data_IF_039998192427
#
_entry.id   IF_039998192427
#
_cell.length_a   1.000
_cell.length_b   1.000
_cell.length_c   1.000
_cell.angle_alpha   90.00
_cell.angle_beta   90.00
_cell.angle_gamma   90.00
#
_symmetry.space_group_name_H-M   'P 1'
#
loop_
_entity.id
_entity.type
_entity.pdbx_description
1 polymer ?
#
# COMPACT_ATOMS: atom_id res chain seq x y z
N UNK A 1 -17.91 -0.58 4.36
CA UNK A 1 -16.29 -0.39 4.72
C UNK A 1 -15.81 0.70 3.43
N UNK A 2 -15.26 1.73 4.11
CA UNK A 2 -15.49 3.05 3.82
C UNK A 2 -14.08 3.08 2.89
N UNK A 3 -13.78 3.08 1.51
CA UNK A 3 -12.25 3.33 0.93
C UNK A 3 -11.75 4.67 0.21
N UNK A 4 -11.19 5.55 0.85
CA UNK A 4 -11.05 6.73 0.41
C UNK A 4 -9.71 6.94 -1.07
N UNK A 5 -10.01 6.97 -1.73
CA UNK A 5 -8.31 6.78 -2.07
C UNK A 5 -8.28 8.53 -3.15
N UNK A 6 -7.49 9.31 -1.97
CA UNK A 6 -7.36 10.49 -2.68
C UNK A 6 -5.90 10.26 -3.60
N UNK A 7 -6.19 10.36 -4.69
CA UNK A 7 -4.77 10.35 -5.77
C UNK A 7 -4.49 11.82 -6.34
N UNK A 8 -3.83 12.57 -5.56
CA UNK A 8 -3.27 13.93 -5.89
C UNK A 8 -1.54 14.03 -5.45
N UNK A 9 -0.71 15.04 -5.43
CA UNK A 9 0.15 14.97 -5.17
C UNK A 9 0.31 15.73 -3.51
N UNK A 10 1.35 15.14 -2.74
CA UNK A 10 0.91 15.40 -0.85
C UNK A 10 1.95 16.57 -1.21
N UNK A 11 1.06 17.83 -1.37
CA UNK A 11 1.96 19.16 -1.14
C UNK A 11 1.10 19.88 0.50
N UNK A 12 1.95 20.35 1.35
CA UNK A 12 1.22 20.45 2.52
C UNK A 12 0.10 21.82 2.02
N UNK A 13 0.79 22.38 1.21
CA UNK A 13 -0.21 24.15 0.58
C UNK A 13 -1.16 23.45 -0.48
N UNK A 14 -1.23 22.57 -0.65
CA UNK A 14 -2.34 22.21 -1.33
C UNK A 14 -3.59 22.36 -0.95
N UNK A 15 -4.92 22.93 -1.60
CA UNK A 15 -6.32 22.24 -1.79
C UNK A 15 -6.76 20.83 -1.01
N UNK A 16 -5.90 19.95 -1.61
CA UNK A 16 -6.06 18.22 -1.09
C UNK A 16 -5.62 18.50 0.62
N UNK A 17 -4.39 19.34 0.36
CA UNK A 17 -4.18 19.17 2.58
C UNK A 17 -5.21 19.45 2.58
N UNK A 18 -5.76 20.59 2.78
CA UNK A 18 -7.19 20.63 3.16
C UNK A 18 -8.08 20.12 3.16
N UNK A 19 -8.72 19.45 2.13
CA UNK A 19 -9.99 18.19 2.56
C UNK A 19 -9.25 17.00 3.15
N UNK A 20 -7.90 16.79 3.22
CA UNK A 20 -7.68 15.36 4.01
C UNK A 20 -7.80 15.69 5.43
N UNK A 21 -7.30 17.28 5.69
CA UNK A 21 -7.62 17.34 7.06
C UNK A 21 -8.96 17.59 7.71
N UNK A 22 -9.74 18.08 7.02
CA UNK A 22 -11.33 18.28 7.14
C UNK A 22 -11.88 16.35 7.19
N UNK A 23 -11.48 16.02 6.14
CA UNK A 23 -12.05 14.12 6.41
C UNK A 23 -11.09 13.29 7.21
N UNK A 24 -10.54 13.70 7.44
CA UNK A 24 -9.35 12.71 8.32
C UNK A 24 -9.96 12.37 9.77
N UNK A 25 -10.39 13.50 10.28
CA UNK A 25 -10.73 13.68 11.40
C UNK A 25 -12.45 12.24 11.50
N UNK A 26 -12.64 12.04 10.40
CA UNK A 26 -13.77 11.43 10.92
C UNK A 26 -13.89 9.93 9.91
N UNK A 27 -13.33 9.66 8.90
CA UNK A 27 -13.28 8.86 8.26
C UNK A 27 -12.13 7.79 8.21
N UNK A 28 -10.62 7.95 9.00
CA UNK A 28 -9.51 7.32 8.36
C UNK A 28 -8.64 7.11 9.67
N UNK A 29 -8.99 7.90 10.83
CA UNK A 29 -7.91 7.78 12.25
C UNK A 29 -8.22 6.72 12.66
N UNK A 30 -7.30 5.42 12.73
CA UNK A 30 -7.53 4.59 13.55
C UNK A 30 -7.77 3.21 12.55
N UNK A 31 -7.72 3.64 11.51
CA UNK A 31 -7.72 2.57 10.20
C UNK A 31 -6.58 1.90 10.33
N UNK A 32 -6.77 1.10 10.07
CA UNK A 32 -5.93 0.18 8.89
C UNK A 32 -5.63 0.11 7.75
N UNK A 33 -4.43 -0.13 7.31
CA UNK A 33 -4.54 -0.58 5.71
C UNK A 33 -3.15 -1.86 5.47
N UNK A 34 -4.01 -2.53 4.77
CA UNK A 34 -2.57 -3.85 4.05
C UNK A 34 -3.11 -3.32 2.59
N UNK A 35 -1.50 -3.28 2.19
CA UNK A 35 -1.12 -2.98 0.44
C UNK A 35 -0.59 -4.45 0.15
N UNK A 36 -1.12 -4.93 -0.76
CA UNK A 36 -0.46 -5.90 -1.44
C UNK A 36 0.14 -5.90 -2.70
N UNK A 37 1.29 -5.83 -2.92
CA UNK A 37 2.22 -5.53 -4.10
C UNK A 37 2.52 -6.56 -5.03
N UNK A 38 2.12 -6.76 -6.57
CA UNK A 38 3.06 -7.70 -7.71
C UNK A 38 3.93 -6.84 -7.83
N UNK A 39 4.87 -7.40 -8.47
CA UNK A 39 6.32 -7.16 -9.31
C UNK A 39 6.89 -7.92 -10.09
N UNK A 40 7.12 -7.91 -11.18
CA UNK A 40 7.86 -8.92 -11.45
C UNK A 40 9.65 -8.43 -11.57
N UNK A 41 9.94 -7.74 -10.92
CA UNK A 41 11.47 -7.68 -11.28
C UNK A 41 12.20 -8.30 -9.20
N UNK A 42 12.96 -8.71 -9.27
CA UNK A 42 13.45 -8.63 -7.61
C UNK A 42 13.28 -7.62 -6.87
N UNK A 43 12.60 -8.08 -5.29
CA UNK A 43 12.65 -6.98 -4.50
C UNK A 43 13.99 -6.02 -3.74
N UNK A 44 15.32 -6.61 -3.76
CA UNK A 44 16.33 -6.46 -4.20
C UNK A 44 16.69 -5.03 -4.82
N UNK A 45 16.90 -5.47 -5.95
CA UNK A 45 16.78 -5.19 -7.44
C UNK A 45 16.20 -3.81 -7.39
N UNK A 46 14.74 -3.51 -6.92
CA UNK A 46 13.83 -2.32 -6.79
C UNK A 46 14.28 -1.66 -5.81
N UNK A 47 14.93 -2.49 -4.54
CA UNK A 47 15.56 -1.65 -3.36
C UNK A 47 16.62 -0.57 -3.31
N UNK A 48 17.89 -1.68 -4.37
CA UNK A 48 18.42 -1.11 -4.52
C UNK A 48 18.77 0.33 -5.31
N UNK A 49 18.06 0.03 -6.91
CA UNK A 49 18.05 1.08 -8.02
C UNK A 49 17.00 2.17 -8.34
N UNK A 50 15.67 1.71 -7.13
CA UNK A 50 14.26 2.73 -7.17
C UNK A 50 14.31 2.87 -6.00
N UNK A 51 15.31 2.44 -4.87
CA UNK A 51 14.92 2.62 -3.43
C UNK A 51 13.32 2.29 -3.11
N UNK A 52 13.10 1.24 -3.57
CA UNK A 52 11.87 0.46 -3.18
C UNK A 52 10.72 2.14 -3.22
N UNK A 53 10.62 3.27 -4.30
CA UNK A 53 9.89 4.39 -4.59
C UNK A 53 8.20 4.21 -4.86
N UNK A 54 7.70 2.89 -4.86
CA UNK A 54 6.45 2.83 -5.09
C UNK A 54 5.92 2.58 -3.71
N UNK A 55 6.98 1.69 -2.66
CA UNK A 55 6.51 1.15 -1.26
C UNK A 55 6.81 2.80 -0.68
N UNK A 56 7.50 3.16 -0.60
CA UNK A 56 7.63 4.82 0.53
C UNK A 56 6.69 6.27 -0.21
N UNK A 57 6.31 6.10 -1.32
CA UNK A 57 5.37 7.03 -1.69
C UNK A 57 3.63 6.54 -1.42
N UNK A 58 3.61 5.30 -1.79
CA UNK A 58 2.23 5.17 -1.32
C UNK A 58 2.51 4.65 0.29
N UNK A 59 3.39 4.58 1.21
CA UNK A 59 3.36 4.34 2.63
C UNK A 59 3.52 5.63 3.63
N UNK A 60 4.47 6.87 2.87
CA UNK A 60 4.50 8.20 3.24
C UNK A 60 3.76 8.73 2.75
N UNK A 61 4.10 8.17 1.59
CA UNK A 61 3.26 10.49 0.53
C UNK A 61 1.85 9.82 0.65
N UNK A 62 1.07 8.32 0.55
CA UNK A 62 -0.63 8.35 0.79
C UNK A 62 -1.19 8.59 2.21
N UNK A 63 -0.62 6.74 2.34
CA UNK A 63 -1.22 6.75 3.55
C UNK A 63 -0.89 7.35 5.29
N UNK A 64 0.45 7.13 5.62
CA UNK A 64 0.71 8.11 6.68
C UNK A 64 0.41 10.05 6.78
N UNK A 65 0.08 10.09 5.28
CA UNK A 65 -0.18 11.77 4.97
C UNK A 65 -1.68 11.50 5.63
N UNK A 66 -2.18 10.64 4.80
CA UNK A 66 -3.80 10.18 5.63
C UNK A 66 -4.17 10.36 6.50
N UNK A 67 -3.53 10.08 7.57
CA UNK A 67 -3.35 9.33 9.16
C UNK A 67 -3.52 7.65 9.30
N UNK A 68 -3.37 6.58 8.11
CA UNK A 68 -3.10 5.16 8.89
C UNK A 68 -1.44 5.30 9.10
N UNK A 69 -1.76 4.18 10.09
CA UNK A 69 -0.17 4.28 10.81
C UNK A 69 -0.02 2.81 10.47
N UNK A 70 -1.02 1.89 10.81
CA UNK A 70 -0.64 0.80 10.89
C UNK A 70 -0.84 0.32 9.49
N UNK A 71 0.17 0.51 8.72
CA UNK A 71 0.24 -0.46 7.36
C UNK A 71 1.15 -1.79 6.93
N UNK A 72 0.32 -3.00 7.06
CA UNK A 72 1.02 -4.21 6.10
C UNK A 72 1.33 -3.85 4.70
N UNK A 73 2.55 -4.42 4.33
CA UNK A 73 2.62 -4.92 3.18
C UNK A 73 2.85 -6.27 3.22
N UNK A 74 2.36 -7.10 1.34
CA UNK A 74 2.71 -8.51 1.02
C UNK A 74 3.20 -7.77 -0.25
N UNK A 75 4.41 -8.45 -0.37
CA UNK A 75 5.36 -8.45 -2.10
C UNK A 75 5.57 -9.81 -2.41
N UNK A 76 4.75 -9.70 -3.90
CA UNK A 76 5.14 -10.86 -4.56
C UNK A 76 5.76 -10.39 -6.03
N UNK A 77 7.04 -11.24 -6.05
CA UNK A 77 8.12 -10.53 -7.06
C UNK A 77 8.11 -12.11 -8.05
N UNK A 78 8.51 -11.32 -9.18
CA UNK A 78 8.14 -12.46 -9.87
C UNK A 78 7.28 -12.80 -10.45
N UNK A 79 6.54 -12.19 -10.66
CA UNK A 79 4.99 -12.86 -11.16
C UNK A 79 4.80 -13.47 -12.45
N UNK A 80 5.62 -12.60 -13.69
CA UNK A 80 5.16 -12.90 -15.18
C UNK A 80 6.09 -13.80 -14.81
N UNK A 81 6.71 -14.36 -14.49
CA UNK A 81 7.48 -16.07 -14.66
C UNK A 81 7.41 -16.79 -13.79
N UNK A 82 6.06 -16.85 -12.75
CA UNK A 82 5.89 -17.42 -11.85
C UNK A 82 5.43 -18.81 -12.14
N UNK A 83 5.29 -19.92 -11.72
CA UNK A 83 4.00 -20.78 -12.22
C UNK A 83 3.04 -21.11 -11.32
N UNK A 84 2.03 -21.39 -11.50
CA UNK A 84 0.66 -21.51 -11.38
C UNK A 84 0.31 -22.14 -9.68
N UNK A 85 1.50 -23.07 -9.71
CA UNK A 85 1.80 -23.74 -8.29
C UNK A 85 1.78 -22.38 -7.38
N UNK A 86 2.82 -21.70 -7.63
CA UNK A 86 3.41 -20.41 -6.85
C UNK A 86 2.34 -19.61 -6.61
N UNK A 87 1.24 -19.26 -7.64
CA UNK A 87 0.65 -18.36 -7.50
C UNK A 87 -0.58 -18.72 -6.85
N UNK A 88 -0.43 -20.35 -6.92
CA UNK A 88 -2.13 -20.87 -6.04
C UNK A 88 -1.87 -20.69 -4.33
N UNK A 89 -0.62 -20.80 -4.02
CA UNK A 89 0.29 -21.10 -2.81
C UNK A 89 0.51 -19.42 -2.33
N UNK A 90 0.40 -18.49 -3.34
CA UNK A 90 0.11 -17.12 -2.73
C UNK A 90 -0.79 -16.62 -2.52
N UNK A 91 -2.08 -17.10 -3.03
CA UNK A 91 -3.18 -16.50 -2.43
C UNK A 91 -3.71 -17.40 -1.44
N UNK A 92 -3.65 -19.07 -0.76
CA UNK A 92 -3.95 -19.24 0.06
C UNK A 92 -2.80 -18.51 0.98
N UNK A 93 -2.02 -17.77 1.05
CA UNK A 93 -1.26 -17.25 1.81
C UNK A 93 -2.01 -15.64 2.52
N UNK A 94 -2.55 -14.91 1.56
CA UNK A 94 -3.24 -13.77 0.83
C UNK A 94 -4.35 -14.36 2.24
N UNK A 95 -5.50 -15.33 1.75
CA UNK A 95 -6.44 -15.57 2.29
C UNK A 95 -6.60 -15.95 3.94
N UNK A 96 -5.23 -16.52 4.14
CA UNK A 96 -4.88 -16.59 5.39
C UNK A 96 -4.63 -15.48 6.36
N UNK A 97 -3.70 -14.58 5.46
CA UNK A 97 -3.62 -13.38 6.47
C UNK A 97 -4.77 -12.50 6.32
N UNK A 98 -5.91 -12.40 5.63
CA UNK A 98 -7.22 -11.81 5.23
C UNK A 98 -7.85 -12.30 6.67
N UNK A 99 -8.12 -13.17 7.02
CA UNK A 99 -9.01 -13.30 8.09
C UNK A 99 -8.26 -13.34 9.54
N UNK A 100 -6.67 -12.69 9.63
CA UNK A 100 -6.13 -12.23 10.80
C UNK A 100 -5.99 -10.68 10.84
N UNK A 101 -6.41 -9.78 10.13
CA UNK A 101 -6.78 -8.85 9.90
C UNK A 101 -7.79 -7.92 10.68
#
# INVERSE_FOLDING_TARGET
>A
MNVLIVYAHPSPSSFNAVILKHVQKGLLKGKKAWMINTLDSPLWYVALLYRSADWIMMKRGVLRFCGIRDIKRSVFQSVKTSKREKREKWLLQIEEKARTL
#
